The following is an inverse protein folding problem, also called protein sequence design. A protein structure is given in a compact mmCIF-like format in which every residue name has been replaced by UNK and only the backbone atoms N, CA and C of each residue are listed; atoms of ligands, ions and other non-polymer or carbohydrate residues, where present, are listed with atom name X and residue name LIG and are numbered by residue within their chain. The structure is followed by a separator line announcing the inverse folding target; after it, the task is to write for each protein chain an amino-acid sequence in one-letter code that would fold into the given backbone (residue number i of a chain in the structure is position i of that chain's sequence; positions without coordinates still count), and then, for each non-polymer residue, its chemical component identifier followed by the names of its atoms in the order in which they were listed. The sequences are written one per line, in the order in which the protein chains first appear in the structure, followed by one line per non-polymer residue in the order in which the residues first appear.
data_IF_448064340435
#
_entry.id   IF_448064340435
#
_cell.length_a   1.000
_cell.length_b   1.000
_cell.length_c   1.000
_cell.angle_alpha   90.00
_cell.angle_beta   90.00
_cell.angle_gamma   90.00
#
_symmetry.space_group_name_H-M   'P 1'
#
loop_
_entity.id
_entity.type
_entity.pdbx_description
1 polymer ?
#
# COMPACT_ATOMS: atom_id res chain seq x y z
N UNK A 1 4.56 11.21 0.69
CA UNK A 1 2.91 10.38 0.32
C UNK A 1 2.34 10.79 -1.12
N UNK A 2 2.70 9.97 -1.98
CA UNK A 2 2.16 10.71 -3.13
C UNK A 2 0.79 9.70 -3.59
N UNK A 3 -0.24 10.77 -3.46
CA UNK A 3 -1.82 10.29 -3.12
C UNK A 3 -2.34 10.01 -4.68
N UNK A 4 -1.67 11.30 -5.55
CA UNK A 4 -2.54 11.01 -7.04
C UNK A 4 -1.55 10.26 -8.09
N UNK A 5 -0.22 10.86 -7.81
CA UNK A 5 1.26 10.73 -8.31
C UNK A 5 1.45 9.17 -8.45
N UNK A 6 1.67 8.48 -10.09
CA UNK A 6 2.01 7.12 -10.30
C UNK A 6 3.61 6.90 -10.39
N UNK A 7 4.35 7.54 -9.65
CA UNK A 7 5.87 7.66 -9.28
C UNK A 7 6.60 6.92 -9.01
N UNK A 8 5.28 5.43 -7.87
CA UNK A 8 6.03 4.58 -6.76
C UNK A 8 5.97 3.45 -7.55
N UNK A 9 7.00 2.43 -7.17
CA UNK A 9 6.68 0.77 -8.03
C UNK A 9 5.60 -0.14 -7.74
N UNK A 10 4.91 0.41 -6.42
CA UNK A 10 3.44 -0.07 -6.34
C UNK A 10 2.32 0.44 -7.22
N UNK A 11 2.45 1.84 -7.60
CA UNK A 11 1.44 2.32 -8.53
C UNK A 11 1.91 1.65 -9.93
N UNK A 12 2.78 1.41 -10.24
CA UNK A 12 3.21 0.70 -11.59
C UNK A 12 2.72 -0.89 -11.12
N UNK A 13 2.92 -1.45 -10.34
CA UNK A 13 2.68 -3.06 -9.85
C UNK A 13 0.99 -3.22 -10.10
N UNK A 14 0.38 -1.96 -9.23
CA UNK A 14 -1.25 -1.63 -9.51
C UNK A 14 -2.08 -1.51 -10.75
N UNK A 15 -1.18 -1.34 -11.52
CA UNK A 15 -1.30 -1.15 -13.14
C UNK A 15 -1.22 -2.79 -13.57
N UNK A 16 -0.34 -3.61 -13.37
CA UNK A 16 -0.17 -4.73 -14.11
C UNK A 16 -1.28 -5.93 -12.86
N UNK A 17 -1.79 -5.72 -11.59
CA UNK A 17 -2.63 -6.48 -11.17
C UNK A 17 -3.53 -6.11 -12.17
N UNK A 18 -4.24 -4.74 -12.08
CA UNK A 18 -5.01 -4.25 -12.77
C UNK A 18 -5.29 -5.26 -13.99
N UNK A 19 -3.69 -5.24 -15.00
CA UNK A 19 -4.36 -6.24 -16.62
C UNK A 19 -4.13 -7.75 -16.03
N UNK A 20 -3.55 -8.62 -15.65
CA UNK A 20 -3.75 -9.83 -14.68
C UNK A 20 -5.03 -9.94 -14.03
N UNK A 21 -5.51 -9.54 -13.61
CA UNK A 21 -7.08 -9.70 -13.06
C UNK A 21 -8.04 -9.87 -14.32
N UNK A 22 -7.85 -9.14 -15.51
CA UNK A 22 -8.65 -9.11 -16.87
C UNK A 22 -8.94 -10.38 -16.82
N UNK A 23 -10.59 -11.26 -16.88
CA UNK A 23 -10.46 -12.66 -17.25
C UNK A 23 -9.84 -13.05 -18.98
N UNK A 24 -9.86 -13.55 -19.02
CA UNK A 24 -9.80 -14.23 -20.48
C UNK A 24 -10.44 -14.79 -20.83
N UNK A 25 -10.03 -15.43 -22.35
CA UNK A 25 -11.20 -16.38 -22.54
C UNK A 25 -10.60 -17.70 -22.48
N UNK A 26 -11.84 -18.44 -23.09
CA UNK A 26 -11.74 -20.40 -22.57
C UNK A 26 -11.04 -20.60 -23.11
N UNK A 27 -10.05 -20.44 -24.57
CA UNK A 27 -8.60 -21.08 -25.19
C UNK A 27 -7.64 -20.13 -24.67
N UNK A 28 -7.15 -19.14 -23.74
CA UNK A 28 -6.50 -18.28 -23.58
C UNK A 28 -5.36 -18.64 -22.29
N UNK A 29 -4.49 -18.58 -21.54
CA UNK A 29 -3.56 -19.17 -20.93
C UNK A 29 -3.97 -17.40 -19.94
N UNK A 30 -4.40 -18.34 -18.48
CA UNK A 30 -3.89 -16.86 -17.29
C UNK A 30 -2.85 -17.12 -17.29
N UNK A 31 -2.25 -15.78 -16.06
CA UNK A 31 -1.37 -15.59 -15.57
C UNK A 31 -0.77 -16.57 -14.28
N UNK A 32 -1.36 -17.13 -14.03
CA UNK A 32 -1.05 -18.35 -12.90
C UNK A 32 -0.94 -19.39 -13.58
N UNK A 33 -1.11 -19.89 -14.79
CA UNK A 33 -1.17 -20.61 -15.99
C UNK A 33 0.67 -20.48 -15.98
N UNK A 34 0.76 -19.27 -16.64
CA UNK A 34 2.62 -19.23 -17.36
C UNK A 34 2.91 -18.79 -16.14
N UNK A 35 2.91 -18.28 -15.32
CA UNK A 35 4.07 -17.55 -14.32
C UNK A 35 3.63 -18.08 -12.93
N UNK A 36 2.85 -18.96 -12.67
CA UNK A 36 2.52 -19.64 -10.87
C UNK A 36 2.08 -18.66 -10.27
N UNK A 37 2.36 -19.00 -9.09
CA UNK A 37 2.70 -17.58 -7.79
C UNK A 37 3.89 -16.67 -7.94
N UNK A 38 4.84 -17.07 -8.42
CA UNK A 38 6.53 -16.42 -8.63
C UNK A 38 6.35 -15.12 -9.48
N UNK A 39 5.34 -14.77 -10.29
CA UNK A 39 5.41 -13.23 -10.21
C UNK A 39 4.72 -12.68 -9.01
N UNK A 40 3.61 -12.90 -8.60
CA UNK A 40 3.35 -12.27 -7.39
C UNK A 40 4.33 -12.12 -5.80
N UNK A 41 5.07 -13.35 -5.86
CA UNK A 41 5.99 -12.83 -4.52
C UNK A 41 7.09 -12.05 -5.75
N UNK A 42 7.53 -12.03 -6.40
CA UNK A 42 8.53 -11.25 -6.81
C UNK A 42 8.03 -9.46 -6.35
N UNK A 43 6.57 -9.76 -7.40
CA UNK A 43 6.13 -7.88 -7.44
C UNK A 43 6.02 -7.85 -5.29
N UNK A 44 5.53 -8.18 -4.94
CA UNK A 44 5.28 -8.63 -3.44
C UNK A 44 6.61 -7.68 -2.39
N UNK A 45 7.58 -8.84 -2.93
CA UNK A 45 8.76 -8.89 -2.46
C UNK A 45 9.46 -6.94 -2.66
N UNK A 46 9.04 -6.94 -3.93
CA UNK A 46 9.91 -5.86 -4.22
C UNK A 46 8.71 -4.06 -3.54
N UNK A 47 7.79 -4.26 -3.61
CA UNK A 47 6.90 -3.67 -2.92
C UNK A 47 7.16 -3.41 -1.43
N UNK A 48 7.89 -4.90 -0.16
CA UNK A 48 7.87 -4.94 0.96
C UNK A 48 9.27 -3.79 0.65
N UNK A 49 10.47 -4.28 0.25
CA UNK A 49 11.49 -3.88 0.60
C UNK A 49 12.10 -2.08 -0.01
N UNK A 50 11.12 -1.91 -0.69
CA UNK A 50 10.63 -0.22 -1.13
C UNK A 50 9.74 0.22 0.10
N UNK A 51 9.21 -0.69 1.06
CA UNK A 51 8.57 0.11 2.53
C UNK A 51 7.42 0.87 1.72
N UNK A 52 6.73 0.10 0.51
CA UNK A 52 5.61 0.33 -0.06
C UNK A 52 4.21 -0.06 0.07
N UNK A 53 4.21 -1.26 0.85
CA UNK A 53 3.35 -1.96 0.96
C UNK A 53 1.71 -1.62 2.18
N UNK A 54 1.82 -0.35 2.33
CA UNK A 54 0.68 -0.08 3.41
C UNK A 54 -0.02 0.86 2.08
N UNK A 55 1.12 1.45 1.35
CA UNK A 55 0.69 2.51 0.51
C UNK A 55 -0.14 1.87 -0.55
N UNK A 56 0.33 0.52 -1.14
CA UNK A 56 -0.24 -0.56 -1.96
C UNK A 56 -1.77 -0.71 -1.48
N UNK A 57 -1.59 -1.12 -0.42
CA UNK A 57 -2.94 -1.87 0.47
C UNK A 57 -3.92 -1.07 0.29
N UNK A 58 -3.65 0.50 0.50
CA UNK A 58 -4.77 1.90 0.62
C UNK A 58 -5.24 1.61 -1.05
N UNK A 59 -4.15 2.11 -1.90
CA UNK A 59 -4.14 2.68 -3.02
C UNK A 59 -4.51 2.27 -4.71
N UNK A 60 -4.31 0.61 -4.15
CA UNK A 60 -4.78 -0.51 -5.49
C UNK A 60 -5.90 -0.10 -6.21
N UNK A 61 -5.71 -0.18 -7.59
CA UNK A 61 -6.72 0.43 -8.11
C UNK A 61 -8.11 -0.58 -7.79
N UNK A 62 -7.34 -1.70 -8.34
CA UNK A 62 -8.24 -3.42 -8.31
C UNK A 62 -8.69 -4.11 -6.45
N UNK A 63 -7.94 -3.54 -5.56
CA UNK A 63 -8.94 -3.33 -4.30
C UNK A 63 -9.79 -2.37 -4.27
N UNK A 64 -9.41 -1.28 -4.72
CA UNK A 64 -10.86 -0.42 -4.78
C UNK A 64 -12.23 -0.43 -5.78
N UNK A 65 -12.05 -1.24 -6.86
CA UNK A 65 -12.85 -1.59 -7.56
C UNK A 65 -13.34 -2.52 -6.94
N UNK A 66 -12.88 -3.76 -6.20
CA UNK A 66 -13.83 -4.53 -5.33
C UNK A 66 -14.02 -4.09 -4.06
N UNK A 67 -14.12 -3.02 -3.43
CA UNK A 67 -14.20 -2.15 -2.14
C UNK A 67 -15.82 -1.96 -2.78
N UNK A 68 -15.82 -1.02 -4.10
CA UNK A 68 -16.99 -0.64 -4.74
C UNK A 68 -18.11 -1.26 -4.85
N UNK A 69 -17.94 -2.57 -6.24
CA UNK A 69 -18.30 -3.67 -6.16
C UNK A 69 -18.83 -3.77 -5.07
N UNK A 70 -18.25 -4.25 -4.14
CA UNK A 70 -19.16 -5.13 -2.84
C UNK A 70 -20.46 -4.43 -2.12
N UNK A 71 -20.06 -2.95 -2.63
CA UNK A 71 -20.96 -2.39 -1.45
C UNK A 71 -22.21 -1.79 -2.73
N UNK A 72 -22.13 -1.51 -4.26
CA UNK A 72 -23.21 -1.64 -5.42
C UNK A 72 -23.92 -3.17 -6.01
N UNK A 73 -22.78 -3.79 -5.91
CA UNK A 73 -23.31 -5.68 -5.85
C UNK A 73 -23.72 -5.10 -7.70
N UNK A 74 -22.98 -4.39 -8.53
CA UNK A 74 -23.28 -4.10 -9.94
C UNK A 74 -22.56 -5.64 -10.59
N UNK A 75 -22.72 -6.08 -11.28
CA UNK A 75 -22.57 -6.99 -12.68
C UNK A 75 -22.44 -7.03 -13.86
N UNK A 76 -22.20 -5.81 -15.07
CA UNK A 76 -22.00 -5.49 -15.68
C UNK A 76 -21.04 -5.91 -16.60
N UNK A 77 -21.13 -6.04 -18.20
CA UNK A 77 -20.06 -6.39 -19.21
C UNK A 77 -19.62 -4.33 -19.48
N UNK A 78 -18.20 -4.46 -18.75
CA UNK A 78 -17.66 -2.97 -19.22
C UNK A 78 -16.70 -3.19 -20.22
N UNK A 79 -16.81 -3.27 -21.22
CA UNK A 79 -15.64 -2.89 -22.12
C UNK A 79 -15.23 -4.29 -22.85
N UNK A 80 -16.63 -5.28 -22.75
CA UNK A 80 -16.33 -6.46 -22.95
C UNK A 80 -15.84 -7.24 -21.53
N UNK A 81 -15.11 -6.67 -20.53
CA UNK A 81 -15.23 -7.10 -19.22
C UNK A 81 -16.45 -7.45 -18.41
N UNK A 82 -16.56 -9.19 -18.04
CA UNK A 82 -17.67 -9.25 -17.04
C UNK A 82 -17.15 -9.04 -15.58
N UNK A 83 -17.63 -8.14 -15.08
CA UNK A 83 -16.86 -7.05 -13.99
C UNK A 83 -17.19 -7.98 -12.45
N UNK A 84 -18.31 -9.40 -13.00
CA UNK A 84 -18.07 -10.29 -11.91
C UNK A 84 -16.84 -11.16 -11.35
N UNK A 85 -16.43 -11.60 -12.83
CA UNK A 85 -15.85 -12.44 -12.90
C UNK A 85 -14.18 -11.94 -12.15
N UNK A 86 -14.34 -10.28 -12.84
CA UNK A 86 -12.85 -9.50 -12.73
C UNK A 86 -12.55 -9.40 -11.15
N UNK A 87 -13.74 -9.09 -10.64
CA UNK A 87 -13.66 -8.83 -8.75
C UNK A 87 -13.58 -10.34 -7.71
N UNK A 88 -13.79 -11.69 -8.60
CA UNK A 88 -13.42 -12.75 -8.19
C UNK A 88 -12.16 -12.78 -8.74
N UNK A 89 -11.81 -12.69 -9.25
CA UNK A 89 -10.08 -13.00 -9.77
C UNK A 89 -9.45 -11.55 -9.17
N UNK A 90 -9.69 -10.40 -8.75
CA UNK A 90 -9.07 -9.35 -7.94
C UNK A 90 -9.11 -10.24 -6.13
N UNK A 91 -10.34 -10.44 -6.01
CA UNK A 91 -10.26 -11.28 -4.41
C UNK A 91 -9.82 -12.61 -4.25
N UNK A 92 -8.95 -13.36 -5.11
CA UNK A 92 -8.14 -14.10 -4.98
C UNK A 92 -6.73 -13.71 -5.20
N UNK A 93 -6.55 -12.76 -6.06
CA UNK A 93 -5.35 -12.16 -5.78
C UNK A 93 -4.51 -11.32 -4.69
N UNK A 94 -5.94 -10.57 -4.49
CA UNK A 94 -5.62 -10.24 -2.64
C UNK A 94 -5.35 -10.81 -1.53
N UNK A 95 -5.89 -12.11 -1.46
CA UNK A 95 -5.73 -13.06 -0.73
C UNK A 95 -4.01 -13.67 -0.79
N UNK A 96 -3.72 -13.94 -1.88
CA UNK A 96 -2.62 -14.08 -2.36
C UNK A 96 -1.05 -13.30 -1.83
N UNK A 97 -1.82 -12.15 -1.93
CA UNK A 97 -0.72 -11.08 -1.94
C UNK A 97 -0.60 -10.48 -0.71
N UNK A 98 -2.11 -10.85 0.43
CA UNK A 98 -2.17 -10.85 1.61
C UNK A 98 -0.80 -11.92 2.61
N UNK A 99 -0.90 -13.54 1.97
CA UNK A 99 -0.64 -14.29 2.56
C UNK A 99 1.18 -13.79 2.48
N UNK A 100 1.84 -13.45 1.27
CA UNK A 100 2.94 -13.27 0.41
C UNK A 100 3.50 -12.08 1.67
N UNK A 101 2.60 -10.99 1.72
CA UNK A 101 3.01 -10.16 2.52
C UNK A 101 3.47 -10.32 4.15
N UNK A 102 2.68 -11.25 4.62
CA UNK A 102 2.50 -11.54 6.29
C UNK A 102 4.09 -12.50 5.75
N UNK A 103 4.17 -13.47 5.13
CA UNK A 103 5.25 -14.37 5.49
C UNK A 103 6.83 -13.61 5.34
N UNK A 104 6.83 -11.87 4.02
CA UNK A 104 7.71 -11.27 3.97
C UNK A 104 8.04 -10.73 5.03
N UNK A 105 6.75 -10.05 5.47
CA UNK A 105 7.21 -9.26 6.60
C UNK A 105 7.51 -10.25 7.79
N UNK A 106 7.25 -11.32 8.34
CA UNK A 106 8.00 -12.28 9.15
C UNK A 106 9.13 -12.21 9.03
N UNK A 107 9.86 -12.44 7.78
CA UNK A 107 11.49 -12.55 7.68
C UNK A 107 11.92 -11.79 7.54
N UNK A 108 11.89 -10.75 7.05
CA UNK A 108 12.20 -9.34 6.39
C UNK A 108 12.53 -8.57 8.15
N UNK A 109 11.84 -8.78 8.75
CA UNK A 109 11.58 -8.08 9.92
C UNK A 109 13.23 -8.08 10.64
N UNK A 110 14.04 -7.07 10.48
CA UNK A 110 15.54 -7.33 11.29
C UNK A 110 15.39 -8.10 12.76
N UNK A 111 16.04 -8.75 13.11
CA UNK A 111 16.19 -9.54 14.69
C UNK A 111 16.88 -8.56 15.78
N UNK A 112 17.08 -6.95 15.03
CA UNK A 112 18.08 -6.24 15.89
C UNK A 112 17.57 -4.66 16.02
N UNK A 113 15.69 -5.03 16.97
CA UNK A 113 15.42 -4.37 17.01
C UNK A 113 15.78 -3.47 18.19
N UNK A 114 16.64 -4.48 19.04
CA UNK A 114 17.58 -3.63 20.50
C UNK A 114 18.78 -3.11 20.25
N UNK A 115 19.36 -2.71 18.71
CA UNK A 115 20.19 -1.85 18.49
C UNK A 115 19.91 -0.93 17.72
N UNK A 116 18.83 -0.64 17.32
CA UNK A 116 18.39 0.72 16.50
C UNK A 116 17.69 1.95 17.23
N UNK A 117 18.33 2.51 16.72
CA UNK A 117 17.85 3.93 17.70
C UNK A 117 16.09 4.03 16.89
N UNK A 118 15.51 4.50 18.25
CA UNK A 118 14.17 4.94 18.00
C UNK A 118 13.43 5.15 16.39
N UNK A 119 12.72 4.67 15.49
CA UNK A 119 12.37 4.79 14.46
C UNK A 119 12.23 6.70 14.49
N UNK A 120 12.76 7.52 14.30
CA UNK A 120 12.34 8.89 13.84
C UNK A 120 11.73 9.19 13.36
N UNK A 121 10.18 8.99 13.59
CA UNK A 121 8.89 9.18 13.08
C UNK A 121 9.07 11.28 12.18
N UNK A 122 8.46 11.45 11.29
CA UNK A 122 8.51 12.80 10.82
C UNK A 122 7.40 13.06 12.09
N UNK A 123 7.38 14.12 12.60
CA UNK A 123 6.66 15.04 13.31
C UNK A 123 6.27 16.01 12.10
N UNK A 124 4.56 16.52 12.56
CA UNK A 124 4.43 17.29 11.62
C UNK A 124 3.57 18.23 12.81
N UNK A 125 3.89 19.70 12.92
CA UNK A 125 3.92 20.67 13.98
C UNK A 125 1.98 20.96 13.83
N UNK A 126 1.61 21.27 14.93
CA UNK A 126 0.46 21.57 14.91
C UNK A 126 0.00 23.15 14.35
N UNK A 127 -1.17 24.07 13.64
CA UNK A 127 -1.24 24.58 13.40
C UNK A 127 -1.07 26.19 14.23
N UNK A 128 -0.07 27.06 13.86
CA UNK A 128 0.62 27.77 15.10
C UNK A 128 -0.40 29.50 14.47
N UNK A 129 -1.11 29.89 15.26
CA UNK A 129 -1.78 31.19 15.30
C UNK A 129 -0.59 32.57 14.51
N UNK A 130 -0.94 33.00 13.88
CA UNK A 130 -0.13 34.01 13.55
C UNK A 130 0.39 35.19 14.11
N UNK A 131 -0.79 35.10 15.30
CA UNK A 131 -0.15 36.25 16.51
C UNK A 131 0.79 35.47 17.27
N UNK A 132 1.38 34.01 17.42
CA UNK A 132 2.56 33.65 18.03
C UNK A 132 3.67 33.04 17.05
N UNK A 133 3.68 33.28 15.87
CA UNK A 133 4.26 32.60 14.93
C UNK A 133 5.72 33.94 14.86
N UNK A 134 5.60 35.15 15.37
CA UNK A 134 6.83 35.71 15.13
C UNK A 134 7.45 36.17 16.55
N UNK A 135 6.86 35.44 17.25
CA UNK A 135 7.37 35.48 18.40
C UNK A 135 8.78 33.65 18.75
N UNK A 136 8.57 32.90 18.22
CA UNK A 136 9.04 31.84 18.13
C UNK A 136 10.55 31.69 17.38
N UNK A 137 11.98 31.74 17.96
CA UNK A 137 13.01 31.09 17.03
C UNK A 137 12.72 29.44 16.31
N UNK A 138 13.73 28.99 15.49
CA UNK A 138 13.00 28.00 14.44
C UNK A 138 12.71 26.60 14.80
N UNK A 139 12.47 25.81 14.62
CA UNK A 139 11.19 24.44 15.49
C UNK A 139 12.46 23.45 15.69
N UNK A 140 13.15 23.50 16.92
CA UNK A 140 13.65 22.76 17.97
C UNK A 140 12.24 21.75 18.17
N UNK A 141 12.53 20.05 18.52
CA UNK A 141 11.23 19.26 18.31
C UNK A 141 11.11 19.77 19.97
N UNK A 142 9.20 20.35 20.18
CA UNK A 142 9.10 20.78 21.31
C UNK A 142 9.22 19.69 22.73
N UNK A 143 9.47 18.41 22.01
CA UNK A 143 9.26 16.91 23.02
C UNK A 143 10.24 17.10 23.85
N UNK A 144 11.35 17.41 24.15
CA UNK A 144 12.50 17.63 25.33
C UNK A 144 12.16 18.97 26.47
N UNK A 145 11.29 19.23 27.04
CA UNK A 145 11.88 19.91 27.53
C UNK A 145 10.88 19.67 29.26
N UNK A 146 11.71 18.57 29.71
CA UNK A 146 11.32 18.28 31.46
C UNK A 146 11.59 18.82 32.21
N UNK A 147 12.32 20.41 32.14
CA UNK A 147 12.52 21.02 33.26
C UNK A 147 12.07 22.45 33.84
N UNK A 148 10.47 21.86 33.50
CA UNK A 148 10.21 23.34 33.39
C UNK A 148 8.84 23.53 35.13
N UNK A 149 9.42 22.09 35.38
CA UNK A 149 8.37 21.68 36.60
C UNK A 149 8.88 21.71 37.97
N UNK A 150 9.91 22.43 38.29
CA UNK A 150 10.52 22.75 39.74
C UNK A 150 10.32 23.97 40.38
N UNK A 151 8.88 24.73 40.39
CA UNK A 151 9.10 25.64 41.65
C UNK A 151 9.62 24.86 42.84
#
# INVERSE_FOLDING_TARGET
MNVEECTEFHRLWSALQFVYCIPVGENEFTVEQLFGEGLHWAGCAMIVLLGQQRRFEALDFCYHILRVQRVDGKDELIKGIPLKRMVDRIRRFQVLNSQIFAVLNKYLKTSDSDSLPVEHVRCFPPPIHQSLAATRPHPGTIYMRADAVLK
#
